data_IF_911811321368
#
_entry.id   IF_911811321368
#
_cell.length_a   1.000
_cell.length_b   1.000
_cell.length_c   1.000
_cell.angle_alpha   90.00
_cell.angle_beta   90.00
_cell.angle_gamma   90.00
#
_symmetry.space_group_name_H-M   'P 1'
#
loop_
_entity.id
_entity.type
_entity.pdbx_description
1 polymer ?
#
# COMPACT_ATOMS: atom_id res chain seq x y z
N UNK A 1 -22.08 71.19 2.61
CA UNK A 1 -20.78 70.12 1.92
C UNK A 1 -21.74 68.70 2.15
N UNK A 2 -22.05 68.12 1.11
CA UNK A 2 -22.14 66.92 1.54
C UNK A 2 -21.26 66.12 1.77
N UNK A 3 -21.09 65.16 2.77
CA UNK A 3 -20.10 64.41 3.12
C UNK A 3 -20.15 63.29 2.38
N UNK A 4 -19.30 62.59 1.29
CA UNK A 4 -19.24 61.50 0.21
C UNK A 4 -19.02 60.70 0.74
N UNK A 5 -20.20 59.58 1.18
CA UNK A 5 -19.67 57.78 1.62
C UNK A 5 -19.61 56.49 0.98
N UNK A 6 -19.05 57.09 -0.38
CA UNK A 6 -18.85 55.94 -1.02
C UNK A 6 -18.01 55.78 -1.58
N UNK A 7 -16.82 55.53 -0.44
CA UNK A 7 -15.18 55.17 -0.48
C UNK A 7 -15.15 54.08 0.54
N UNK A 8 -15.69 53.72 1.90
CA UNK A 8 -15.72 52.88 2.38
C UNK A 8 -16.28 51.25 2.32
N UNK A 9 -17.49 51.19 0.98
CA UNK A 9 -17.83 50.02 0.54
C UNK A 9 -16.71 48.81 -0.33
N UNK A 10 -15.78 49.73 -0.83
CA UNK A 10 -14.62 49.06 -1.42
C UNK A 10 -13.42 48.34 -0.27
N UNK A 11 -13.55 48.15 0.67
CA UNK A 11 -12.48 47.91 1.78
C UNK A 11 -13.25 46.67 2.36
N UNK A 12 -14.68 46.55 2.18
CA UNK A 12 -15.32 45.39 2.89
C UNK A 12 -15.10 44.30 1.81
N UNK A 13 -14.49 44.10 0.73
CA UNK A 13 -14.40 42.86 -0.05
C UNK A 13 -13.38 41.58 -0.21
N UNK A 14 -12.12 41.76 0.96
CA UNK A 14 -11.13 41.10 0.47
C UNK A 14 -11.18 39.66 1.34
N UNK A 15 -12.78 39.71 2.18
CA UNK A 15 -12.92 38.46 3.08
C UNK A 15 -13.64 37.41 3.09
N UNK A 16 -13.60 37.35 2.16
CA UNK A 16 -14.67 36.12 1.38
C UNK A 16 -12.95 35.46 0.52
N UNK A 17 -12.21 35.26 1.29
CA UNK A 17 -11.31 34.50 0.85
C UNK A 17 -12.03 32.97 0.74
N UNK A 18 -11.88 32.11 -0.40
CA UNK A 18 -12.54 30.71 -0.43
C UNK A 18 -11.98 30.16 1.34
N UNK A 19 -12.92 29.72 2.24
CA UNK A 19 -12.55 28.95 3.04
C UNK A 19 -11.75 27.48 2.08
N UNK A 20 -10.82 27.46 2.30
CA UNK A 20 -10.14 26.41 1.83
C UNK A 20 -11.06 24.90 1.93
N UNK A 21 -11.48 24.21 1.20
CA UNK A 21 -12.34 23.11 1.52
C UNK A 21 -11.16 21.98 2.02
N UNK A 22 -11.91 21.85 3.26
CA UNK A 22 -10.97 20.98 3.93
C UNK A 22 -10.82 19.45 4.09
N UNK A 23 -12.17 18.59 3.26
CA UNK A 23 -12.18 17.76 2.85
C UNK A 23 -11.78 17.80 0.82
N UNK A 24 -10.85 17.41 0.91
CA UNK A 24 -9.96 17.23 -1.08
C UNK A 24 -10.50 15.72 -1.40
N UNK A 25 -11.42 15.55 -2.52
CA UNK A 25 -11.26 14.81 -3.07
C UNK A 25 -11.03 15.23 -4.74
N UNK A 26 -9.64 14.72 -5.02
CA UNK A 26 -9.22 15.09 -6.23
C UNK A 26 -9.42 13.68 -7.12
N UNK A 27 -8.84 13.65 -8.79
CA UNK A 27 -8.92 12.74 -9.23
C UNK A 27 -8.01 13.07 -10.79
N UNK A 28 -6.76 12.17 -10.73
CA UNK A 28 -6.41 12.14 -11.74
C UNK A 28 -5.63 11.35 -12.57
N UNK A 29 -4.81 11.27 -13.62
CA UNK A 29 -4.41 9.95 -14.35
C UNK A 29 -2.68 10.40 -14.10
N UNK A 30 -1.87 9.02 -13.84
CA UNK A 30 -0.45 9.09 -14.52
C UNK A 30 -0.29 8.30 -15.33
N UNK A 31 0.44 8.89 -15.96
CA UNK A 31 1.10 7.97 -17.72
C UNK A 31 2.44 7.83 -17.46
N UNK A 32 2.33 6.43 -17.90
CA UNK A 32 3.80 5.64 -17.88
C UNK A 32 4.02 4.74 -19.12
N UNK A 33 4.18 5.19 -20.08
CA UNK A 33 4.00 4.60 -22.01
C UNK A 33 2.56 4.82 -22.04
N UNK A 34 2.49 2.66 -22.29
CA UNK A 34 1.08 2.71 -22.72
C UNK A 34 -0.34 2.64 -21.71
N UNK A 35 0.18 1.99 -20.26
CA UNK A 35 -0.27 2.24 -19.10
C UNK A 35 -0.84 3.94 -18.47
N UNK A 36 -2.21 3.44 -17.71
CA UNK A 36 -3.00 4.72 -17.24
C UNK A 36 -3.65 4.63 -16.01
N UNK A 37 -2.61 5.10 -14.65
CA UNK A 37 -3.03 4.53 -13.87
C UNK A 37 -3.49 5.90 -13.01
N UNK A 38 -5.14 5.54 -12.14
CA UNK A 38 -5.87 6.12 -11.71
C UNK A 38 -5.25 6.86 -10.53
N UNK A 39 -4.99 7.92 -10.32
CA UNK A 39 -4.81 8.46 -8.82
C UNK A 39 -5.87 9.51 -8.18
N UNK A 40 -6.09 8.97 -6.93
CA UNK A 40 -7.26 9.83 -6.20
C UNK A 40 -6.85 10.51 -4.49
N UNK A 41 -6.73 11.69 -4.36
CA UNK A 41 -6.27 12.61 -3.92
C UNK A 41 -7.12 12.77 -2.49
N UNK A 42 -7.00 12.27 -1.22
CA UNK A 42 -8.58 12.51 -0.32
C UNK A 42 -7.98 12.75 1.09
N UNK A 43 -9.27 13.24 1.84
CA UNK A 43 -8.55 14.05 3.29
C UNK A 43 -8.29 15.39 3.53
N UNK A 44 -7.34 15.72 4.48
CA UNK A 44 -7.39 17.03 4.96
C UNK A 44 -6.58 17.78 3.87
N UNK A 45 -7.32 18.67 2.93
CA UNK A 45 -6.33 19.85 2.11
C UNK A 45 -5.53 20.66 2.29
N UNK A 46 -5.28 21.22 4.03
CA UNK A 46 -4.92 21.99 5.04
C UNK A 46 -3.82 20.82 5.16
N UNK A 47 -2.96 20.35 5.34
CA UNK A 47 -2.10 18.88 5.47
C UNK A 47 -1.09 19.57 4.72
N UNK A 48 -0.07 19.73 5.45
CA UNK A 48 1.02 19.38 4.61
C UNK A 48 1.73 18.27 4.30
N UNK A 49 1.04 17.19 4.51
CA UNK A 49 1.40 15.75 4.85
C UNK A 49 0.71 14.85 3.84
N UNK A 50 1.34 14.06 3.01
CA UNK A 50 0.87 13.01 1.97
C UNK A 50 1.00 11.68 2.13
N UNK A 51 0.10 10.83 2.37
CA UNK A 51 0.79 9.41 2.35
C UNK A 51 -0.12 8.82 1.43
N UNK A 52 0.90 8.15 0.19
CA UNK A 52 0.95 7.48 -0.64
C UNK A 52 0.94 6.31 -0.12
N UNK A 53 -0.54 5.30 -0.38
CA UNK A 53 -1.21 4.07 -0.34
C UNK A 53 -0.51 3.00 -1.28
N UNK A 54 0.73 2.32 -0.99
CA UNK A 54 0.84 0.91 -1.92
C UNK A 54 -0.26 0.20 -1.59
N UNK A 55 -0.78 -0.81 -2.18
CA UNK A 55 -1.93 -1.67 -2.51
C UNK A 55 -0.78 -2.74 -2.38
N UNK A 56 -1.51 -3.85 -1.73
CA UNK A 56 -1.41 -5.41 -1.16
C UNK A 56 -1.20 -6.08 -2.26
N UNK A 57 -0.97 -7.54 -2.87
CA UNK A 57 -1.27 -8.04 -3.83
C UNK A 57 -0.26 -6.98 -4.71
N UNK A 58 0.04 -7.42 -6.22
CA UNK A 58 0.12 -6.68 -6.88
C UNK A 58 -0.83 -6.57 -7.68
N UNK A 59 -1.92 -7.08 -7.92
CA UNK A 59 -3.76 -6.86 -8.55
C UNK A 59 -4.42 -6.25 -7.84
N UNK A 60 -4.19 -5.67 -6.25
CA UNK A 60 -5.42 -5.17 -5.69
C UNK A 60 -5.89 -3.79 -6.29
N UNK A 61 -6.77 -3.07 -5.32
CA UNK A 61 -6.88 -1.49 -6.28
C UNK A 61 -6.88 -0.99 -4.15
N UNK A 62 -6.46 0.15 -4.50
CA UNK A 62 -5.88 0.89 -3.35
C UNK A 62 -7.23 2.06 -2.99
N UNK A 63 -7.80 2.21 -4.50
CA UNK A 63 -9.41 3.10 -4.68
C UNK A 63 -10.01 2.53 -3.84
N UNK A 64 -10.49 1.20 -4.57
CA UNK A 64 -11.76 0.55 -4.01
C UNK A 64 -10.95 -0.29 -2.69
N UNK A 65 -9.87 -0.52 -2.00
CA UNK A 65 -10.01 -1.71 -1.25
C UNK A 65 -9.55 -0.27 0.32
N UNK A 66 -9.09 0.81 -0.29
CA UNK A 66 -8.72 1.46 1.29
C UNK A 66 -9.66 3.03 0.84
N UNK A 67 -9.93 3.28 0.10
CA UNK A 67 -10.59 4.65 -0.46
C UNK A 67 -12.08 4.59 0.64
N UNK A 68 -12.50 3.92 0.98
CA UNK A 68 -13.80 3.23 1.22
C UNK A 68 -14.19 3.95 2.34
N UNK A 69 -15.19 4.84 2.86
CA UNK A 69 -15.26 5.30 4.09
C UNK A 69 -15.34 4.14 5.43
N UNK A 70 -14.62 4.40 6.38
CA UNK A 70 -14.36 3.57 7.24
C UNK A 70 -12.89 2.94 7.44
N UNK A 71 -12.18 2.89 6.38
CA UNK A 71 -10.99 2.47 6.05
C UNK A 71 -9.77 3.39 7.28
N UNK A 72 -9.66 4.40 6.08
CA UNK A 72 -8.40 5.43 7.19
C UNK A 72 -9.00 6.96 6.86
N UNK A 73 -10.27 6.62 7.65
CA UNK A 73 -11.28 7.72 8.05
C UNK A 73 -10.39 8.83 9.03
N UNK A 74 -9.50 8.16 9.94
CA UNK A 74 -8.65 9.10 10.81
C UNK A 74 -7.43 9.37 10.54
N UNK A 75 -6.87 8.54 9.06
CA UNK A 75 -5.97 9.63 8.60
C UNK A 75 -6.19 10.47 7.16
N UNK A 76 -7.21 10.46 6.88
CA UNK A 76 -8.03 11.03 6.16
C UNK A 76 -8.08 12.52 6.60
N UNK A 77 -8.87 12.71 8.19
CA UNK A 77 -9.26 14.07 8.58
C UNK A 77 -7.96 14.55 9.48
N UNK A 78 -7.13 13.97 8.67
CA UNK A 78 -5.42 14.70 9.71
C UNK A 78 -4.68 15.38 8.30
N UNK A 79 -4.50 13.92 7.43
CA UNK A 79 -3.73 14.13 6.19
C UNK A 79 -4.19 14.10 4.99
N UNK A 80 -3.40 14.12 3.78
CA UNK A 80 -3.84 13.52 2.18
C UNK A 80 -3.31 12.60 2.15
N UNK A 81 -4.39 11.48 1.95
CA UNK A 81 -3.99 10.32 1.11
C UNK A 81 -3.94 9.79 -0.29
N UNK A 82 -3.08 9.20 -1.03
CA UNK A 82 -3.19 9.34 -2.67
C UNK A 82 -3.46 7.86 -2.70
N UNK A 83 -4.36 7.84 -3.07
CA UNK A 83 -5.05 6.20 -3.42
C UNK A 83 -4.55 5.95 -4.83
N UNK A 84 -3.76 4.95 -4.92
CA UNK A 84 -3.74 5.04 -6.72
C UNK A 84 -3.66 3.59 -7.33
N UNK A 85 -4.47 2.83 -8.06
CA UNK A 85 -4.43 2.04 -8.64
C UNK A 85 -3.18 1.41 -9.72
N UNK A 86 -2.14 0.33 -9.15
CA UNK A 86 -0.89 0.22 -10.02
C UNK A 86 -1.04 -0.63 -11.05
N UNK A 87 -0.48 -0.16 -12.15
CA UNK A 87 -0.32 -1.37 -13.30
C UNK A 87 -0.88 -2.49 -13.41
N UNK A 88 -1.66 -2.64 -14.11
CA UNK A 88 -2.38 -3.87 -14.21
C UNK A 88 -3.48 -4.39 -13.06
N UNK A 89 -3.71 -3.43 -12.66
CA UNK A 89 -4.68 -3.67 -11.15
C UNK A 89 -5.70 -2.58 -11.49
N UNK A 90 -6.63 -3.20 -10.39
CA UNK A 90 -7.80 -1.89 -10.09
C UNK A 90 -8.73 -1.48 -11.33
N UNK A 91 -8.41 -0.24 -11.34
CA UNK A 91 -8.49 0.87 -12.64
C UNK A 91 -7.96 1.02 -13.38
N UNK A 92 -6.91 0.53 -13.06
CA UNK A 92 -5.49 1.15 -14.40
C UNK A 92 -6.09 0.22 -15.74
N UNK A 93 -5.84 1.41 -16.69
CA UNK A 93 -5.72 0.92 -18.01
C UNK A 93 -4.32 0.80 -18.44
N UNK A 94 -4.06 0.00 -19.78
CA UNK A 94 -3.28 -0.59 -20.86
C UNK A 94 -2.99 -1.83 -21.42
N UNK A 95 -1.85 -1.97 -21.49
CA UNK A 95 -2.06 -3.47 -21.72
C UNK A 95 -1.40 -3.76 -20.77
N UNK A 96 -1.84 -5.32 -20.61
CA UNK A 96 -1.12 -6.14 -19.02
C UNK A 96 -0.41 -7.37 -19.65
N UNK A 97 0.85 -7.38 -20.26
CA UNK A 97 1.27 -8.58 -20.70
C UNK A 97 2.20 -8.94 -19.24
N UNK A 98 2.04 -10.32 -18.83
CA UNK A 98 3.26 -10.98 -17.82
C UNK A 98 4.84 -10.94 -18.12
N UNK A 99 4.53 -11.15 -19.05
CA UNK A 99 6.05 -11.03 -19.98
C UNK A 99 6.44 -9.64 -19.46
N UNK A 100 6.32 -8.73 -19.71
CA UNK A 100 6.72 -7.45 -19.53
C UNK A 100 6.75 -6.71 -18.18
N UNK A 101 6.16 -7.02 -16.97
CA UNK A 101 5.78 -6.85 -15.55
C UNK A 101 7.41 -7.48 -14.75
N UNK A 102 7.90 -6.25 -14.36
CA UNK A 102 9.08 -6.62 -13.52
C UNK A 102 9.26 -5.67 -12.92
N UNK A 103 10.35 -5.69 -11.29
CA UNK A 103 10.54 -5.02 -10.47
C UNK A 103 10.76 -3.38 -10.59
N UNK A 104 11.82 -2.92 -11.41
CA UNK A 104 11.75 -1.59 -11.74
C UNK A 104 10.62 -1.04 -12.73
N UNK A 105 9.64 -1.61 -13.13
CA UNK A 105 8.89 -1.00 -14.14
C UNK A 105 7.26 -0.34 -13.01
N UNK A 106 7.51 -1.50 -11.88
CA UNK A 106 6.81 -1.01 -10.60
C UNK A 106 7.49 0.27 -9.93
N UNK A 107 8.37 -0.17 -9.37
CA UNK A 107 9.17 1.53 -9.33
C UNK A 107 9.16 2.40 -9.69
N UNK A 108 9.46 2.58 -11.15
CA UNK A 108 9.48 3.72 -12.19
C UNK A 108 7.98 4.34 -11.82
N UNK A 109 7.09 3.17 -11.85
CA UNK A 109 5.79 4.16 -11.95
C UNK A 109 5.60 4.57 -10.37
N UNK A 110 5.89 4.25 -9.67
CA UNK A 110 6.08 5.03 -7.65
C UNK A 110 6.89 6.36 -8.48
N UNK A 111 7.72 5.93 -8.80
CA UNK A 111 8.88 7.36 -8.97
C UNK A 111 7.88 8.33 -9.76
N UNK A 112 8.01 7.98 -11.33
CA UNK A 112 6.61 9.09 -11.68
C UNK A 112 5.57 9.77 -11.10
N UNK A 113 5.07 8.91 -10.27
CA UNK A 113 3.84 9.12 -9.18
C UNK A 113 4.16 10.38 -8.42
N UNK A 114 5.90 9.86 -7.74
CA UNK A 114 6.01 11.16 -6.19
C UNK A 114 6.15 12.11 -7.15
N UNK A 115 6.98 11.91 -8.42
CA UNK A 115 7.01 13.64 -9.72
C UNK A 115 5.97 14.26 -9.50
N UNK A 116 5.16 13.58 -9.96
CA UNK A 116 3.63 14.01 -10.36
C UNK A 116 2.66 14.82 -9.46
N UNK A 117 2.78 13.74 -8.18
CA UNK A 117 2.56 14.65 -6.89
C UNK A 117 3.19 15.91 -6.26
N UNK A 118 4.67 15.74 -6.48
CA UNK A 118 5.74 17.31 -6.24
C UNK A 118 5.09 18.63 -7.15
N UNK A 119 5.09 18.08 -8.42
CA UNK A 119 4.29 19.09 -9.78
C UNK A 119 3.22 19.51 -9.21
N UNK A 120 1.79 19.05 -8.94
CA UNK A 120 0.96 19.42 -8.38
C UNK A 120 0.81 20.03 -7.39
N UNK A 121 1.14 19.36 -6.19
CA UNK A 121 1.01 19.78 -4.75
C UNK A 121 2.46 20.74 -4.17
N UNK A 122 3.19 20.94 -5.00
CA UNK A 122 4.78 21.47 -3.99
C UNK A 122 5.35 20.58 -3.67
N UNK A 123 6.49 20.92 -3.82
CA UNK A 123 7.95 20.75 -3.15
C UNK A 123 8.37 20.67 -1.55
N UNK A 124 7.38 21.30 -0.94
CA UNK A 124 7.12 21.51 0.52
C UNK A 124 6.42 20.45 0.94
N UNK A 125 5.37 19.53 0.51
CA UNK A 125 4.61 18.70 0.98
C UNK A 125 5.58 17.58 1.38
N UNK A 126 5.58 16.65 2.38
CA UNK A 126 6.34 15.90 3.21
C UNK A 126 5.07 14.74 2.71
N UNK A 127 5.80 14.23 1.91
CA UNK A 127 5.80 12.78 1.40
C UNK A 127 6.00 11.40 1.89
N UNK A 128 5.06 10.73 2.74
CA UNK A 128 4.75 9.53 2.97
C UNK A 128 4.39 8.15 2.73
N UNK A 129 4.92 7.31 2.71
CA UNK A 129 4.49 5.97 1.88
C UNK A 129 4.02 4.85 2.83
N UNK A 130 3.24 4.50 2.52
CA UNK A 130 2.37 3.22 3.50
C UNK A 130 2.13 2.00 2.65
N UNK A 131 3.00 0.78 3.00
CA UNK A 131 2.72 -0.25 1.40
C UNK A 131 1.75 -1.33 2.62
N UNK A 132 1.16 -1.85 2.33
CA UNK A 132 0.76 -3.20 2.69
C UNK A 132 1.39 -4.42 1.26
N UNK A 133 1.48 -5.43 2.71
CA UNK A 133 2.26 -6.74 1.87
C UNK A 133 2.64 -6.40 0.48
N UNK A 134 2.28 -6.92 -0.80
CA UNK A 134 3.52 -6.06 -1.56
C UNK A 134 3.48 -4.84 -2.08
N UNK A 135 2.83 -4.09 -1.51
CA UNK A 135 3.10 -2.70 -1.58
C UNK A 135 4.03 -2.62 -0.64
N UNK A 136 4.35 -3.14 0.74
CA UNK A 136 5.17 -3.19 1.50
C UNK A 136 6.86 -3.05 1.08
N UNK A 137 7.17 -3.75 0.02
CA UNK A 137 8.16 -4.95 -0.99
C UNK A 137 8.08 -3.32 -1.54
N UNK A 138 7.24 -3.31 -2.57
CA UNK A 138 7.38 -2.29 -3.29
C UNK A 138 8.05 -0.77 -3.13
N UNK A 139 7.50 -0.38 -1.69
CA UNK A 139 8.29 0.90 -1.26
C UNK A 139 9.35 0.44 -0.65
N UNK A 140 10.08 -0.40 -0.29
CA UNK A 140 11.59 -1.22 -0.28
C UNK A 140 12.09 -0.65 -1.63
N UNK A 141 11.70 -1.21 -2.62
CA UNK A 141 12.08 -1.43 -3.87
C UNK A 141 12.40 0.16 -4.28
N UNK A 142 11.38 1.08 -4.04
CA UNK A 142 11.59 2.45 -4.44
C UNK A 142 12.33 3.09 -3.31
N UNK A 143 12.74 2.97 -2.34
CA UNK A 143 13.65 3.35 -1.40
C UNK A 143 15.15 2.77 -1.16
N UNK A 144 15.63 1.56 -1.71
CA UNK A 144 16.66 1.03 -1.88
C UNK A 144 17.15 2.00 -3.59
N UNK A 145 16.84 2.18 -4.27
CA UNK A 145 16.74 3.10 -5.40
C UNK A 145 17.51 4.22 -5.16
N UNK A 146 18.91 4.93 -5.62
CA UNK A 146 19.56 6.02 -5.59
C UNK A 146 19.16 7.04 -4.30
N UNK A 147 18.62 8.11 -4.46
CA UNK A 147 18.19 9.30 -3.80
C UNK A 147 16.61 8.98 -3.70
N UNK A 148 16.33 8.17 -4.10
CA UNK A 148 14.13 7.87 -4.05
C UNK A 148 14.14 8.25 -2.11
N UNK A 149 14.99 7.48 -0.99
CA UNK A 149 15.12 7.69 -0.18
C UNK A 149 14.79 9.51 0.68
N UNK A 150 15.64 10.38 -0.06
CA UNK A 150 15.42 11.46 0.38
C UNK A 150 14.36 12.55 -0.13
N UNK A 151 13.47 11.83 -1.16
CA UNK A 151 12.28 12.53 -1.47
C UNK A 151 10.79 11.49 -0.58
N UNK A 152 11.22 10.57 0.42
CA UNK A 152 10.20 10.48 1.28
C UNK A 152 10.70 10.74 3.07
N UNK A 153 9.60 10.93 3.48
CA UNK A 153 9.96 11.18 5.12
C UNK A 153 9.53 10.52 6.17
N UNK A 154 8.94 8.71 5.63
CA UNK A 154 9.14 7.90 6.31
C UNK A 154 8.35 6.88 5.71
N UNK A 155 8.71 5.79 5.89
CA UNK A 155 7.55 4.53 5.45
C UNK A 155 7.18 3.69 6.60
N UNK A 156 5.94 3.10 6.33
CA UNK A 156 5.06 2.67 7.09
C UNK A 156 5.00 1.18 6.52
N UNK A 157 5.22 -0.06 6.30
CA UNK A 157 5.37 -0.99 6.20
C UNK A 157 4.32 -2.00 6.94
N UNK A 158 3.24 -2.21 6.44
CA UNK A 158 2.07 -2.79 7.16
C UNK A 158 2.23 -4.27 6.45
N UNK A 159 2.46 -5.57 7.17
CA UNK A 159 2.56 -6.81 6.52
C UNK A 159 3.36 -7.16 5.18
N UNK A 160 4.49 -6.24 4.83
CA UNK A 160 5.09 -6.39 3.79
C UNK A 160 6.29 -7.07 3.55
N UNK A 161 6.79 -7.87 3.14
CA UNK A 161 7.88 -8.97 3.26
C UNK A 161 8.83 -7.98 2.28
N UNK A 162 10.42 -7.39 3.63
CA UNK A 162 11.52 -6.84 2.89
C UNK A 162 12.14 -7.86 1.93
N UNK A 163 12.38 -8.66 2.10
CA UNK A 163 12.97 -9.61 0.93
C UNK A 163 12.22 -11.11 0.96
N UNK A 164 11.36 -10.97 -0.05
CA UNK A 164 10.48 -12.39 -0.77
C UNK A 164 10.88 -13.55 -1.11
N UNK A 165 12.01 -13.80 -1.30
CA UNK A 165 12.37 -15.14 -1.69
C UNK A 165 13.13 -15.43 -0.34
N UNK A 166 13.62 -14.85 0.53
CA UNK A 166 13.73 -15.39 2.39
C UNK A 166 12.81 -15.44 2.75
N UNK A 167 11.61 -14.55 2.34
CA UNK A 167 10.32 -14.84 2.91
C UNK A 167 9.48 -16.32 2.97
N UNK A 168 9.57 -16.29 1.76
CA UNK A 168 8.98 -17.76 1.26
C UNK A 168 9.60 -18.59 1.48
N UNK A 169 11.21 -18.80 1.66
CA UNK A 169 12.26 -20.24 2.21
C UNK A 169 11.71 -19.90 3.77
N UNK A 170 11.99 -19.07 4.49
CA UNK A 170 11.52 -19.00 5.94
C UNK A 170 10.34 -19.41 6.15
N UNK A 171 9.18 -19.23 5.65
CA UNK A 171 7.80 -19.66 6.06
C UNK A 171 7.82 -21.08 5.67
N UNK A 172 8.52 -21.59 4.58
CA UNK A 172 8.24 -23.12 4.32
C UNK A 172 8.99 -23.86 5.32
N UNK A 173 10.39 -23.18 5.61
CA UNK A 173 11.35 -23.84 6.97
C UNK A 173 10.73 -24.13 8.17
N UNK A 174 10.04 -22.80 8.47
CA UNK A 174 8.84 -22.18 9.72
C UNK A 174 7.69 -23.67 9.69
N UNK A 175 6.93 -23.94 9.01
CA UNK A 175 5.80 -24.94 8.62
C UNK A 175 6.36 -26.21 8.51
N UNK A 176 7.49 -26.76 7.98
CA UNK A 176 8.11 -28.01 8.36
C UNK A 176 8.26 -28.33 9.27
N UNK A 177 9.54 -27.52 10.06
CA UNK A 177 9.99 -27.37 11.53
C UNK A 177 9.12 -27.52 12.70
N UNK A 178 8.33 -26.37 12.80
CA UNK A 178 6.96 -26.26 14.04
C UNK A 178 6.04 -27.26 13.76
N UNK A 179 5.50 -27.36 12.35
CA UNK A 179 4.59 -28.61 12.56
C UNK A 179 5.47 -29.93 12.75
N UNK A 180 6.68 -30.59 12.22
CA UNK A 180 7.32 -31.94 12.88
C UNK A 180 7.46 -31.57 14.55
N UNK A 181 7.76 -30.33 14.92
CA UNK A 181 7.24 -30.22 16.35
C UNK A 181 6.11 -30.96 17.07
N UNK A 182 4.93 -30.39 16.32
CA UNK A 182 3.58 -30.51 16.75
C UNK A 182 3.27 -32.04 16.79
N UNK A 183 3.72 -32.44 15.23
CA UNK A 183 3.44 -33.80 14.93
C UNK A 183 4.06 -35.50 15.90
N UNK A 184 5.40 -34.57 16.71
CA UNK A 184 5.97 -35.17 17.34
C UNK A 184 5.30 -35.23 18.93
N UNK A 185 4.82 -34.29 19.04
CA UNK A 185 4.48 -34.42 20.30
C UNK A 185 2.38 -34.91 20.16
N UNK A 186 2.59 -34.75 19.46
CA UNK A 186 0.82 -35.87 19.09
C UNK A 186 -0.23 -34.78 18.98
N UNK A 187 0.15 -33.48 18.44
CA UNK A 187 -0.87 -32.41 18.33
C UNK A 187 -1.30 -32.01 16.72
N UNK A 188 -2.40 -32.23 17.03
CA UNK A 188 -3.00 -32.22 15.96
C UNK A 188 -2.61 -32.64 14.63
N UNK A 189 -1.92 -33.93 14.95
CA UNK A 189 -1.10 -34.43 13.66
C UNK A 189 -1.00 -34.82 12.28
N UNK A 190 -2.13 -34.67 11.70
CA UNK A 190 -3.02 -35.20 10.71
C UNK A 190 -2.91 -33.73 10.28
N UNK A 191 -3.16 -32.62 10.14
CA UNK A 191 -3.44 -31.25 9.87
C UNK A 191 -2.25 -30.68 9.77
N UNK A 192 -0.66 -30.99 10.84
CA UNK A 192 0.40 -30.60 10.87
C UNK A 192 1.06 -31.08 9.51
N UNK A 193 0.62 -32.89 9.47
CA UNK A 193 1.50 -33.61 8.18
C UNK A 193 1.18 -33.06 7.15
N UNK A 194 -0.26 -32.73 7.15
CA UNK A 194 -0.77 -32.48 5.31
C UNK A 194 -0.33 -31.09 5.51
N UNK A 195 -0.01 -30.39 6.23
CA UNK A 195 0.92 -29.07 5.85
C UNK A 195 2.04 -29.02 5.52
N UNK A 196 2.83 -29.96 6.11
CA UNK A 196 4.55 -30.16 5.80
C UNK A 196 4.40 -31.09 4.32
N UNK A 197 3.83 -31.95 4.10
CA UNK A 197 3.34 -32.61 2.90
C UNK A 197 3.50 -31.86 1.81
N UNK A 198 2.66 -30.71 2.15
CA UNK A 198 2.39 -29.63 1.02
C UNK A 198 3.40 -28.93 0.47
N UNK A 199 4.17 -28.42 1.45
CA UNK A 199 5.31 -27.67 1.45
C UNK A 199 6.52 -27.31 1.20
N UNK A 200 6.96 -28.81 1.69
CA UNK A 200 8.25 -29.64 2.00
C UNK A 200 9.49 -29.60 1.21
N UNK A 201 8.64 -29.68 -0.11
CA UNK A 201 9.42 -29.89 -1.72
C UNK A 201 9.56 -27.86 -2.72
N UNK A 202 8.43 -27.42 -1.65
CA UNK A 202 8.21 -25.79 -3.08
C UNK A 202 9.50 -25.22 -2.73
N UNK A 203 9.54 -24.40 -3.87
CA UNK A 203 10.89 -23.29 -3.83
C UNK A 203 10.25 -21.66 -3.72
N UNK A 204 11.31 -20.49 -3.90
CA UNK A 204 10.68 -19.59 -4.07
C UNK A 204 10.99 -19.35 -5.46
N UNK A 205 11.31 -19.98 -6.30
CA UNK A 205 11.47 -20.10 -8.37
C UNK A 205 10.19 -19.66 -8.81
N UNK A 206 9.69 -20.94 -8.22
CA UNK A 206 8.17 -20.47 -9.41
C UNK A 206 6.98 -19.43 -8.55
N UNK A 207 6.03 -19.13 -8.67
CA UNK A 207 5.19 -18.94 -8.38
C UNK A 207 3.97 -19.03 -7.61
N UNK A 208 3.72 -19.94 -8.02
CA UNK A 208 2.89 -20.70 -7.91
C UNK A 208 3.09 -21.64 -6.87
N UNK A 209 4.20 -21.83 -5.93
CA UNK A 209 4.89 -22.78 -5.12
C UNK A 209 4.75 -21.21 -3.74
N UNK A 210 5.46 -20.54 -4.36
CA UNK A 210 5.44 -19.25 -3.22
C UNK A 210 3.88 -19.12 -3.09
N UNK A 211 3.02 -19.31 -3.81
CA UNK A 211 1.77 -18.88 -3.63
C UNK A 211 1.15 -20.10 -2.63
N UNK A 212 1.45 -21.43 -2.82
CA UNK A 212 0.57 -22.09 -2.14
C UNK A 212 1.47 -22.78 -0.88
N UNK A 213 2.83 -22.00 -0.92
CA UNK A 213 3.58 -21.77 0.81
C UNK A 213 2.89 -20.19 1.67
N UNK A 214 2.84 -19.73 1.15
CA UNK A 214 1.88 -18.69 1.70
C UNK A 214 0.54 -18.76 2.15
N UNK A 215 -0.54 -19.52 1.18
CA UNK A 215 -1.29 -19.82 1.60
C UNK A 215 -1.29 -20.94 2.79
N UNK A 216 -0.23 -21.72 2.75
CA UNK A 216 -0.27 -22.85 3.68
C UNK A 216 0.20 -22.00 5.04
N UNK A 217 0.73 -21.20 5.01
CA UNK A 217 1.30 -20.46 6.08
C UNK A 217 -0.42 -19.83 6.99
N UNK A 218 -0.85 -19.32 5.64
CA UNK A 218 -2.37 -18.56 6.56
C UNK A 218 -3.21 -19.48 7.10
N UNK A 219 -3.41 -20.92 6.36
CA UNK A 219 -3.90 -22.01 6.85
C UNK A 219 -3.46 -22.36 8.48
N UNK A 220 -1.73 -22.54 8.73
CA UNK A 220 -1.54 -22.89 10.17
C UNK A 220 -1.98 -22.03 11.26
N UNK A 221 -2.30 -20.35 10.70
CA UNK A 221 -2.95 -19.78 11.93
C UNK A 221 -4.19 -20.10 12.37
N UNK A 222 -5.18 -20.67 11.75
CA UNK A 222 -6.22 -20.73 12.21
C UNK A 222 -5.88 -22.45 12.98
N UNK A 223 -4.73 -22.80 13.28
CA UNK A 223 -4.78 -24.31 13.75
C UNK A 223 -4.28 -23.39 15.40
N UNK A 224 -3.02 -22.36 15.35
CA UNK A 224 -2.53 -22.06 16.21
C UNK A 224 -3.80 -21.10 17.01
N UNK A 225 -4.37 -20.47 16.55
CA UNK A 225 -5.88 -19.62 17.05
C UNK A 225 -6.17 -20.73 17.76
N UNK A 226 -6.69 -22.02 16.98
CA UNK A 226 -7.84 -23.13 17.49
C UNK A 226 -7.01 -23.37 19.25
N UNK A 227 -5.61 -24.09 18.99
CA UNK A 227 -4.83 -23.98 19.89
C UNK A 227 -4.82 -23.24 21.18
N UNK A 228 -4.78 -21.70 20.90
CA UNK A 228 -4.51 -20.67 21.85
C UNK A 228 -5.85 -20.56 22.93
N UNK A 229 -6.57 -20.94 22.10
CA UNK A 229 -8.60 -21.04 22.92
C UNK A 229 -8.87 -22.14 22.95
N UNK A 230 -8.02 -23.32 23.57
CA UNK A 230 -8.04 -24.52 24.38
C UNK A 230 -7.01 -23.98 25.86
N UNK A 231 -6.13 -23.30 25.69
CA UNK A 231 -5.39 -22.72 26.85
C UNK A 231 -5.84 -21.98 27.85
N UNK A 232 -6.25 -20.89 27.09
CA UNK A 232 -7.05 -19.71 27.70
C UNK A 232 -8.37 -20.02 28.51
N UNK A 233 -8.91 -21.13 28.68
CA UNK A 233 -9.90 -21.82 29.58
C UNK A 233 -9.46 -22.43 30.53
#
# INVERSE_FOLDING_TARGET
MKTNYWILLFFLLPFLACKKEENLIERFYLKNGDAVLPVVVKGNNASNVMIVVLHGGPGDSAIRSYGDPGFFDNLENNYQLVYWDQRCAGLSQGTCDPATLNFDLYREDLEKLVDLLVLNYGADKSIFLMGHSWGGTLGLLYLLEENNQDRIKGFICVDGPHNFPLTTDAARDYIVDFGGQMVQQGIQTDRWQGFIDRVANLSNDQIEDVSAINQTGYKTNDVLIEMDSVFAG
#
